data_IF_642773418618
#
_entry.id   IF_642773418618
#
_cell.length_a   1.000
_cell.length_b   1.000
_cell.length_c   1.000
_cell.angle_alpha   90.00
_cell.angle_beta   90.00
_cell.angle_gamma   90.00
#
_symmetry.space_group_name_H-M   'P 1'
#
loop_
_entity.id
_entity.type
_entity.pdbx_description
1 polymer ?
#
# COMPACT_ATOMS: atom_id res chain seq x y z
N UNK A 1 13.45 10.96 8.66
CA UNK A 1 14.07 10.11 7.41
C UNK A 1 13.84 8.81 8.35
N UNK A 2 12.66 8.33 7.76
CA UNK A 2 12.32 6.93 8.51
C UNK A 2 13.88 5.68 8.41
N UNK A 3 13.91 5.40 9.64
CA UNK A 3 15.35 4.11 9.94
C UNK A 3 15.31 2.75 9.86
N UNK A 4 13.93 2.50 9.08
CA UNK A 4 13.74 1.42 9.04
C UNK A 4 12.87 1.37 7.11
N UNK A 5 13.58 0.27 6.48
CA UNK A 5 13.04 0.49 5.01
C UNK A 5 12.17 -0.56 5.01
N UNK A 6 12.01 -1.87 6.02
CA UNK A 6 10.92 -2.63 5.97
C UNK A 6 10.37 -2.75 7.02
N UNK A 7 9.12 -2.60 6.92
CA UNK A 7 8.22 -2.48 8.57
C UNK A 7 7.50 -3.50 8.10
N UNK A 8 7.72 -4.61 9.57
CA UNK A 8 6.62 -5.54 9.73
C UNK A 8 5.64 -5.51 10.84
N UNK A 9 4.67 -4.86 10.48
CA UNK A 9 3.65 -4.94 11.68
C UNK A 9 2.87 -6.04 12.35
N UNK A 10 2.85 -7.20 12.94
CA UNK A 10 2.03 -7.96 13.22
C UNK A 10 1.14 -7.44 14.21
N UNK A 11 -0.16 -8.05 14.20
CA UNK A 11 -1.28 -7.29 15.05
C UNK A 11 -2.60 -8.18 15.08
N UNK A 12 -3.46 -7.55 15.95
CA UNK A 12 -4.50 -8.59 16.43
C UNK A 12 -5.53 -7.86 15.72
N UNK A 13 -6.42 -8.92 15.64
CA UNK A 13 -7.65 -8.55 15.09
C UNK A 13 -8.41 -7.32 15.54
N UNK A 14 -8.92 -6.70 14.74
CA UNK A 14 -10.03 -5.24 14.95
C UNK A 14 -9.38 -4.42 15.38
N UNK A 15 -7.87 -4.13 16.09
CA UNK A 15 -6.96 -3.15 15.99
C UNK A 15 -6.93 -1.41 15.08
N UNK A 16 -7.88 -1.12 14.07
CA UNK A 16 -7.42 -0.53 13.61
C UNK A 16 -6.24 -0.62 12.45
N UNK A 17 -5.30 -1.12 12.09
CA UNK A 17 -4.41 -1.24 11.04
C UNK A 17 -4.59 -0.75 9.34
N UNK A 18 -5.49 -0.66 9.73
CA UNK A 18 -5.88 -0.40 7.74
C UNK A 18 -6.74 1.18 8.10
N UNK A 19 -6.49 1.98 9.44
CA UNK A 19 -6.59 2.77 9.28
C UNK A 19 -5.13 3.71 9.28
N UNK A 20 -4.12 3.08 10.09
CA UNK A 20 -2.75 3.22 10.35
C UNK A 20 -2.36 3.04 9.02
N UNK A 21 -2.10 2.17 8.17
CA UNK A 21 -1.73 1.87 7.07
C UNK A 21 -2.62 2.87 5.95
N UNK A 22 -4.09 3.31 6.28
CA UNK A 22 -3.79 4.60 5.15
C UNK A 22 -3.71 5.89 5.82
N UNK A 23 -3.44 5.75 6.88
CA UNK A 23 -2.54 7.69 7.36
C UNK A 23 -1.39 7.53 6.89
N UNK A 24 -0.97 6.33 6.98
CA UNK A 24 0.77 5.99 6.06
C UNK A 24 0.87 5.78 4.66
N UNK A 25 0.03 5.67 4.25
CA UNK A 25 -0.27 6.11 2.94
C UNK A 25 -0.07 7.61 2.37
N UNK A 26 -1.17 7.88 3.00
CA UNK A 26 -1.84 9.73 2.66
C UNK A 26 -0.58 10.54 3.44
N UNK A 27 0.08 10.14 4.41
CA UNK A 27 1.29 10.63 4.74
C UNK A 27 2.21 10.74 3.56
N UNK A 28 2.77 9.19 2.89
CA UNK A 28 3.90 9.20 2.53
C UNK A 28 3.14 9.93 0.66
N UNK A 29 2.28 10.07 0.19
CA UNK A 29 2.07 10.53 -1.10
C UNK A 29 2.18 12.08 -0.90
N UNK A 30 2.27 13.07 -0.06
CA UNK A 30 2.33 13.94 0.59
C UNK A 30 3.23 14.64 1.48
N UNK A 31 4.46 13.81 1.46
CA UNK A 31 5.30 14.20 1.92
C UNK A 31 6.87 14.21 1.44
N UNK A 32 6.54 14.46 0.46
CA UNK A 32 7.18 13.93 -0.89
C UNK A 32 7.29 14.94 -2.26
N UNK A 33 8.21 15.99 -2.42
CA UNK A 33 8.29 16.75 -3.39
C UNK A 33 7.84 16.35 -4.88
N UNK A 34 8.88 15.52 -4.96
CA UNK A 34 9.26 14.40 -6.47
C UNK A 34 7.85 13.46 -6.69
N UNK A 35 8.40 12.50 -7.38
CA UNK A 35 7.44 11.71 -8.04
C UNK A 35 7.24 10.65 -6.98
N UNK A 36 5.98 9.94 -6.50
CA UNK A 36 5.75 9.42 -5.37
C UNK A 36 4.52 8.25 -5.78
N UNK A 37 4.77 7.02 -5.70
CA UNK A 37 3.92 5.81 -5.94
C UNK A 37 4.16 5.01 -4.76
N UNK A 38 2.63 4.45 -4.46
CA UNK A 38 2.33 3.78 -3.07
C UNK A 38 1.31 2.63 -4.15
N UNK A 39 1.68 1.66 -3.91
CA UNK A 39 1.22 0.18 -4.17
C UNK A 39 1.06 -0.53 -3.18
N UNK A 40 -0.30 -1.07 -3.24
CA UNK A 40 -0.78 -2.25 -1.89
C UNK A 40 -1.55 -3.13 -2.59
N UNK A 41 -1.20 -4.35 -1.69
CA UNK A 41 -2.12 -5.82 -2.05
C UNK A 41 -2.42 -6.01 -0.82
N UNK A 42 -3.29 -7.36 -0.89
CA UNK A 42 -3.67 -8.53 -0.40
C UNK A 42 -4.03 -9.59 -1.01
N UNK A 43 -4.33 -10.88 -0.57
CA UNK A 43 -4.22 -12.25 -0.89
C UNK A 43 -6.01 -11.97 -1.33
N UNK A 44 -6.95 -11.29 -1.48
CA UNK A 44 -7.98 -11.07 -2.81
C UNK A 44 -8.39 -9.66 -3.00
N UNK A 45 -8.28 -9.36 -3.95
CA UNK A 45 -8.56 -8.00 -4.25
C UNK A 45 -9.93 -6.98 -3.81
N UNK A 46 -10.64 -7.98 -3.48
CA UNK A 46 -12.11 -7.82 -2.57
C UNK A 46 -11.85 -7.24 -1.41
N UNK A 47 -10.95 -8.30 -0.70
CA UNK A 47 -10.17 -7.85 0.81
C UNK A 47 -9.49 -5.95 0.58
N UNK A 48 -8.67 -6.48 -0.23
CA UNK A 48 -7.59 -4.55 -0.28
C UNK A 48 -8.57 -3.50 -0.57
N UNK A 49 -10.02 -3.82 -1.22
CA UNK A 49 -10.51 -2.41 -1.71
C UNK A 49 -11.78 -2.46 -0.59
N UNK A 50 -11.91 -3.15 0.28
CA UNK A 50 -13.03 -3.39 1.41
C UNK A 50 -12.33 -2.82 2.34
N UNK A 51 -11.21 -2.96 2.97
CA UNK A 51 -10.06 -3.00 4.20
C UNK A 51 -9.69 -1.77 4.10
N UNK A 52 -8.33 -1.69 3.68
CA UNK A 52 -7.32 -0.88 3.24
C UNK A 52 -8.12 0.42 2.26
N UNK A 53 -8.57 0.05 1.35
CA UNK A 53 -8.92 1.57 0.50
C UNK A 53 -10.39 1.98 0.76
N UNK A 54 -11.56 1.41 1.48
CA UNK A 54 -12.51 1.57 2.44
C UNK A 54 -12.23 2.52 3.43
N UNK A 55 -11.09 3.00 3.87
CA UNK A 55 -10.06 3.62 4.90
C UNK A 55 -9.47 5.11 4.40
N UNK A 56 -8.87 4.47 3.42
CA UNK A 56 -8.48 5.51 2.21
C UNK A 56 -9.19 6.43 1.78
N UNK A 57 -10.42 5.78 1.50
CA UNK A 57 -11.63 6.96 1.00
C UNK A 57 -12.46 7.39 1.63
N UNK A 58 -12.48 7.02 3.04
CA UNK A 58 -13.13 7.45 4.34
C UNK A 58 -12.20 8.92 5.15
N UNK A 59 -10.91 8.75 5.31
CA UNK A 59 -10.13 9.57 5.12
C UNK A 59 -9.37 10.86 4.33
N UNK A 60 -9.81 9.93 2.71
CA UNK A 60 -9.71 11.41 1.63
C UNK A 60 -10.97 12.06 1.53
N UNK A 61 -12.43 11.30 2.22
CA UNK A 61 -13.48 11.84 1.50
C UNK A 61 -13.64 13.62 2.12
N UNK A 62 -13.97 14.12 3.93
CA UNK A 62 -13.35 14.81 4.62
C UNK A 62 -12.55 16.23 4.05
N UNK A 63 -11.44 15.64 3.06
CA UNK A 63 -10.27 16.08 3.12
C UNK A 63 -10.11 16.62 1.64
N UNK A 64 -11.04 16.36 0.94
CA UNK A 64 -10.31 16.58 -0.91
C UNK A 64 -10.33 17.31 -1.14
N UNK A 65 -10.47 18.49 -0.95
CA UNK A 65 -10.26 19.68 -1.25
C UNK A 65 -9.02 20.28 -0.52
N UNK A 66 -8.09 19.61 0.51
CA UNK A 66 -6.93 19.71 0.37
C UNK A 66 -5.81 18.24 0.08
N UNK A 67 -6.35 17.79 -0.03
CA UNK A 67 -5.37 16.48 -0.46
C UNK A 67 -5.42 16.35 -1.89
N UNK A 68 -6.50 16.68 -2.63
CA UNK A 68 -6.52 16.86 -3.98
C UNK A 68 -7.01 15.75 -4.80
N UNK A 69 -6.88 15.99 -6.04
CA UNK A 69 -6.40 14.56 -6.82
C UNK A 69 -7.73 13.78 -7.30
N UNK A 70 -8.09 12.68 -7.68
CA UNK A 70 -8.82 11.96 -7.99
C UNK A 70 -9.08 10.68 -7.40
N UNK A 71 -9.86 10.33 -6.10
CA UNK A 71 -9.99 8.44 -5.70
C UNK A 71 -11.22 8.04 -6.54
N UNK A 72 -10.69 6.79 -6.76
CA UNK A 72 -11.62 5.78 -7.39
C UNK A 72 -11.39 4.62 -6.32
N UNK A 73 -12.09 3.14 -6.59
CA UNK A 73 -12.08 1.81 -5.98
C UNK A 73 -10.93 1.91 -5.35
N UNK A 74 -9.79 2.02 -6.13
CA UNK A 74 -8.52 0.83 -5.50
C UNK A 74 -7.36 2.28 -6.27
N UNK A 75 -7.70 3.21 -6.43
CA UNK A 75 -6.88 4.54 -7.39
C UNK A 75 -7.17 5.69 -6.76
N UNK A 76 -5.89 6.36 -6.41
CA UNK A 76 -5.89 7.58 -5.86
C UNK A 76 -4.98 8.29 -6.84
N UNK A 77 -5.51 9.25 -7.98
CA UNK A 77 -4.05 10.26 -8.29
C UNK A 77 -4.07 11.95 -8.10
N UNK A 78 -3.39 11.73 -7.52
CA UNK A 78 -3.03 13.37 -7.13
C UNK A 78 -1.93 13.73 -8.33
N UNK A 79 -1.09 13.31 -9.41
CA UNK A 79 -1.17 13.60 -10.73
C UNK A 79 -0.35 12.55 -11.44
N UNK A 80 0.30 12.36 -12.54
CA UNK A 80 0.65 11.16 -13.42
C UNK A 80 1.63 10.71 -12.80
N UNK A 81 2.66 11.28 -12.10
CA UNK A 81 3.36 10.51 -11.08
C UNK A 81 3.48 10.74 -10.00
N UNK A 82 2.42 10.88 -9.37
CA UNK A 82 2.34 10.78 -7.71
C UNK A 82 0.60 10.44 -7.64
N UNK A 83 0.35 8.73 -7.19
CA UNK A 83 -0.55 8.19 -7.18
C UNK A 83 -0.41 6.58 -6.12
N UNK A 84 -1.45 6.41 -5.73
CA UNK A 84 -1.75 5.10 -5.18
C UNK A 84 -2.69 3.94 -5.96
N UNK A 85 -2.32 2.94 -6.09
CA UNK A 85 -3.40 1.98 -6.80
C UNK A 85 -3.24 0.86 -5.75
N UNK A 86 -4.19 -0.28 -6.10
CA UNK A 86 -4.29 -1.50 -5.19
C UNK A 86 -4.13 -2.49 -6.15
N UNK A 87 -3.13 -3.52 -6.61
CA UNK A 87 -3.36 -4.74 -7.00
C UNK A 87 -3.89 -5.38 -6.64
N UNK A 88 -3.95 -6.63 -7.74
CA UNK A 88 -4.11 -8.06 -7.18
C UNK A 88 -2.62 -8.91 -6.78
N UNK A 89 -3.24 -9.39 -5.51
CA UNK A 89 -2.65 -10.69 -5.65
C UNK A 89 -2.65 -11.99 -6.66
N UNK A 90 -3.41 -11.57 -7.45
CA UNK A 90 -3.44 -13.14 -8.29
C UNK A 90 -2.80 -13.07 -8.97
N UNK A 91 -2.44 -12.42 -9.77
CA UNK A 91 -0.94 -12.19 -10.38
C UNK A 91 0.25 -11.21 -10.57
N UNK A 92 1.53 -12.28 -10.10
CA UNK A 92 2.74 -11.40 -10.06
C UNK A 92 2.99 -10.53 -11.08
N UNK A 93 2.92 -10.36 -12.47
CA UNK A 93 2.77 -9.18 -13.66
C UNK A 93 2.18 -8.20 -13.24
N UNK A 94 1.37 -8.11 -12.41
CA UNK A 94 0.55 -6.66 -11.86
C UNK A 94 1.70 -5.78 -11.44
N UNK A 95 2.47 -6.46 -10.28
CA UNK A 95 3.72 -5.46 -10.34
C UNK A 95 4.81 -4.82 -10.84
N UNK A 96 4.42 -5.51 -12.39
CA UNK A 96 5.99 -5.18 -12.96
C UNK A 96 5.65 -3.29 -13.86
N UNK A 97 6.82 -2.98 -14.24
CA UNK A 97 6.66 -1.75 -14.55
C UNK A 97 6.44 -0.22 -13.65
N UNK A 98 6.61 -0.72 -12.70
CA UNK A 98 6.64 0.73 -11.15
C UNK A 98 7.97 0.71 -10.87
N UNK A 99 8.24 2.23 -11.31
CA UNK A 99 9.62 2.82 -11.00
C UNK A 99 8.90 4.20 -11.12
N UNK A 100 9.38 4.62 -9.67
CA UNK A 100 9.57 6.35 -8.68
C UNK A 100 10.54 6.32 -7.73
N UNK A 101 11.18 7.57 -7.65
CA UNK A 101 11.90 8.05 -6.86
C UNK A 101 11.91 7.65 -5.41
N UNK A 102 10.57 7.77 -4.95
CA UNK A 102 9.77 7.40 -3.80
C UNK A 102 9.05 6.85 -4.21
N UNK A 103 9.04 5.18 -3.47
CA UNK A 103 8.07 4.43 -3.37
C UNK A 103 7.93 3.48 -1.88
N UNK A 104 6.39 3.52 -1.72
CA UNK A 104 5.64 2.20 -0.97
C UNK A 104 4.83 1.47 -1.33
N UNK A 105 5.32 -0.33 -0.63
CA UNK A 105 4.78 -1.18 -1.01
C UNK A 105 3.82 -1.88 0.29
N UNK A 106 2.58 -1.89 0.63
CA UNK A 106 1.50 -1.99 1.24
C UNK A 106 1.07 -3.70 0.77
N UNK A 107 1.60 -4.48 2.04
CA UNK A 107 1.00 -5.80 1.76
C UNK A 107 -0.29 -6.23 2.96
N UNK A 108 -1.35 -6.36 2.55
CA UNK A 108 -2.27 -6.64 3.75
C UNK A 108 -2.71 -7.99 3.90
N UNK A 109 -2.76 -8.41 4.81
CA UNK A 109 -3.13 -10.37 5.34
C UNK A 109 -2.05 -10.68 4.50
N UNK A 110 -0.37 -10.07 4.93
CA UNK A 110 0.65 -10.92 4.69
C UNK A 110 0.98 -12.10 4.76
N UNK A 111 0.36 -13.36 5.53
CA UNK A 111 0.34 -14.47 5.82
C UNK A 111 -0.04 -15.00 4.41
N UNK A 112 -1.43 -14.40 4.04
CA UNK A 112 -2.31 -15.13 2.63
C UNK A 112 -1.61 -15.07 1.59
N UNK A 113 -0.49 -13.89 0.92
CA UNK A 113 -0.16 -13.95 0.07
C UNK A 113 1.29 -15.04 -0.61
N UNK A 114 1.13 -15.01 -1.46
CA UNK A 114 2.24 -16.45 -1.85
C UNK A 114 3.75 -15.65 -1.92
N UNK A 115 4.36 -16.82 -2.14
CA UNK A 115 5.97 -16.28 -2.09
C UNK A 115 6.15 -16.11 -3.41
N UNK A 116 5.41 -16.28 -4.81
CA UNK A 116 5.59 -15.77 -6.31
C UNK A 116 5.13 -13.77 -6.09
N UNK A 117 4.43 -13.72 -5.59
CA UNK A 117 3.98 -12.11 -5.38
C UNK A 117 4.88 -11.57 -4.46
N UNK A 118 5.67 -12.03 -3.48
CA UNK A 118 6.93 -11.49 -2.74
C UNK A 118 7.78 -11.35 -3.48
N UNK A 119 8.08 -12.27 -4.64
CA UNK A 119 9.10 -12.01 -5.48
C UNK A 119 9.36 -11.23 -6.42
N UNK A 120 7.66 -10.65 -7.04
CA UNK A 120 7.07 -10.15 -7.95
C UNK A 120 7.68 -8.34 -7.55
N UNK A 121 7.11 -8.63 -5.52
CA UNK A 121 7.60 -7.23 -4.86
C UNK A 121 9.05 -7.06 -5.03
N UNK A 122 9.87 -7.86 -4.77
CA UNK A 122 11.23 -7.88 -4.70
C UNK A 122 11.81 -7.68 -5.73
N UNK A 123 11.61 -7.97 -7.04
CA UNK A 123 11.81 -7.54 -8.18
C UNK A 123 11.69 -6.25 -8.45
N UNK A 124 10.26 -5.65 -7.87
CA UNK A 124 10.30 -3.98 -8.03
C UNK A 124 11.02 -3.44 -6.78
N UNK A 125 11.29 -3.70 -5.68
CA UNK A 125 12.28 -3.48 -4.84
C UNK A 125 13.53 -3.04 -5.38
N UNK A 126 14.10 -3.62 -6.35
CA UNK A 126 15.37 -3.66 -6.45
C UNK A 126 16.28 -2.22 -7.40
N UNK A 127 15.35 -1.93 -8.00
CA UNK A 127 15.72 -0.39 -8.85
C UNK A 127 15.72 0.98 -7.87
N UNK A 128 14.49 0.93 -7.02
CA UNK A 128 14.46 2.42 -6.42
C UNK A 128 14.03 2.20 -4.70
N UNK A 129 14.53 1.01 -4.19
CA UNK A 129 14.59 1.15 -2.23
C UNK A 129 13.46 1.19 -1.95
N UNK A 130 12.25 0.87 -2.14
CA UNK A 130 11.48 1.28 -1.50
C UNK A 130 10.71 0.95 -0.43
N UNK A 131 9.90 1.65 0.41
CA UNK A 131 9.44 1.26 1.93
C UNK A 131 8.50 0.19 1.49
N UNK A 132 9.15 -1.13 2.56
CA UNK A 132 8.02 -2.03 2.09
C UNK A 132 6.97 -1.85 4.13
N UNK A 133 6.13 -1.69 3.73
CA UNK A 133 5.01 -2.05 5.09
C UNK A 133 4.31 -3.47 4.59
N UNK A 134 4.41 -4.28 5.18
CA UNK A 134 3.82 -6.08 6.13
C UNK A 134 2.73 -5.99 6.96
N UNK A 135 1.06 -5.98 6.91
CA UNK A 135 0.49 -6.09 7.62
C UNK A 135 0.23 -7.48 7.63
N UNK A 136 0.03 -8.10 8.79
CA UNK A 136 -0.57 -9.35 9.21
C UNK A 136 -1.46 -9.57 10.20
N UNK A 137 -2.43 -10.59 10.41
CA UNK A 137 -3.05 -10.57 11.43
C UNK A 137 -2.21 -11.79 12.52
N UNK A 138 -2.10 -12.00 13.29
CA UNK A 138 -1.92 -12.87 14.30
C UNK A 138 -3.25 -14.07 14.52
N UNK A 139 -3.64 -14.96 13.56
CA UNK A 139 -4.07 -16.21 13.79
C UNK A 139 -3.73 -17.10 13.96
N UNK A 140 -2.32 -17.23 13.71
CA UNK A 140 -1.78 -18.48 13.83
C UNK A 140 -0.63 -18.47 15.04
N UNK A 141 -1.33 -18.64 16.13
CA UNK A 141 -1.21 -19.52 17.48
C UNK A 141 -0.51 -20.86 16.33
N UNK A 142 0.49 -21.44 16.12
CA UNK A 142 0.99 -22.82 16.23
C UNK A 142 2.61 -22.33 16.15
#
# INVERSE_FOLDING_TARGET
MAKHRRVAVKSGNGLGKGFCAAVALLWFLHSHQDATIALSTAPTFRQGRHVLWRQIRRLFRPKAELLGGKILDTRWEISDDCYAMGLSAENADQFQGFHSPNMLIMVDEAEGVSDEIYEAIEAVMTPAEPLLLLIGNSTTVS
#
